data_IF_447734387479
#
_entry.id   IF_447734387479
#
_cell.length_a   1.000
_cell.length_b   1.000
_cell.length_c   1.000
_cell.angle_alpha   90.00
_cell.angle_beta   90.00
_cell.angle_gamma   90.00
#
_symmetry.space_group_name_H-M   'P 1'
#
loop_
_entity.id
_entity.type
_entity.pdbx_description
1 polymer ?
#
# COMPACT_ATOMS: atom_id res chain seq x y z
N UNK A 1 31.19 23.88 -55.25
CA UNK A 1 29.84 23.29 -54.98
C UNK A 1 29.94 22.82 -53.46
N UNK A 2 31.02 22.46 -52.96
CA UNK A 2 31.48 22.08 -51.36
C UNK A 2 31.11 22.71 -50.39
N UNK A 3 31.06 24.11 -50.65
CA UNK A 3 30.64 25.39 -49.71
C UNK A 3 29.29 25.24 -49.45
N UNK A 4 28.15 24.77 -50.39
CA UNK A 4 26.54 24.58 -50.39
C UNK A 4 26.52 23.48 -50.06
N UNK A 5 27.16 22.65 -50.23
CA UNK A 5 27.10 20.93 -49.08
C UNK A 5 27.30 21.27 -48.00
N UNK A 6 28.51 21.85 -47.39
CA UNK A 6 28.87 21.93 -46.12
C UNK A 6 27.74 22.60 -45.34
N UNK A 7 27.35 23.90 -46.15
CA UNK A 7 26.03 24.87 -45.49
C UNK A 7 24.77 23.45 -44.80
N UNK A 8 24.79 22.82 -46.27
CA UNK A 8 23.55 21.91 -46.16
C UNK A 8 23.82 21.37 -44.73
N UNK A 9 25.06 20.36 -44.71
CA UNK A 9 25.08 19.43 -43.39
C UNK A 9 25.07 20.20 -42.43
N UNK A 10 25.69 21.38 -42.33
CA UNK A 10 25.46 22.26 -41.27
C UNK A 10 23.87 22.38 -40.86
N UNK A 11 23.21 23.05 -41.41
CA UNK A 11 21.72 23.15 -41.05
C UNK A 11 20.95 21.77 -40.62
N UNK A 12 21.58 20.99 -41.43
CA UNK A 12 20.63 19.63 -40.92
C UNK A 12 21.25 19.37 -39.55
N UNK A 13 22.62 19.52 -39.20
CA UNK A 13 23.06 18.75 -37.71
C UNK A 13 22.29 19.66 -36.61
N UNK A 14 22.11 21.50 -36.58
CA UNK A 14 21.91 22.28 -36.34
C UNK A 14 20.03 21.70 -35.64
N UNK A 15 19.54 21.51 -36.84
CA UNK A 15 17.85 20.83 -36.88
C UNK A 15 17.99 19.41 -35.80
N UNK A 16 18.35 18.24 -36.48
CA UNK A 16 19.30 17.55 -35.16
C UNK A 16 19.53 17.96 -33.93
N UNK A 17 20.22 18.66 -33.90
CA UNK A 17 20.51 18.94 -32.62
C UNK A 17 19.30 19.58 -32.04
N UNK A 18 18.59 20.71 -31.96
CA UNK A 18 17.32 20.96 -31.77
C UNK A 18 16.29 20.25 -31.47
N UNK A 19 15.81 19.17 -31.97
CA UNK A 19 15.14 17.60 -31.60
C UNK A 19 15.86 17.15 -31.04
N UNK A 20 17.40 16.63 -30.60
CA UNK A 20 17.57 16.23 -29.30
C UNK A 20 17.77 16.96 -28.13
N UNK A 21 17.85 18.35 -28.10
CA UNK A 21 17.48 19.35 -27.35
C UNK A 21 15.97 19.00 -26.65
N UNK A 22 15.02 19.04 -27.43
CA UNK A 22 13.80 19.18 -27.13
C UNK A 22 14.07 17.82 -26.47
N UNK A 23 14.14 16.52 -26.56
CA UNK A 23 13.83 14.98 -26.43
C UNK A 23 14.34 14.60 -25.05
N UNK A 24 15.73 15.66 -24.63
CA UNK A 24 16.26 15.53 -23.53
C UNK A 24 15.69 16.63 -22.26
N UNK A 25 15.03 17.47 -22.79
CA UNK A 25 14.31 18.47 -22.20
C UNK A 25 12.69 17.28 -21.46
N UNK A 26 12.27 17.30 -23.02
CA UNK A 26 10.81 16.02 -22.33
C UNK A 26 11.20 14.76 -21.64
N UNK A 27 12.34 14.52 -21.92
CA UNK A 27 13.12 13.14 -21.31
C UNK A 27 13.47 13.53 -19.50
N UNK A 28 14.11 15.18 -19.45
CA UNK A 28 13.89 15.37 -17.61
C UNK A 28 12.58 15.45 -16.86
N UNK A 29 11.61 15.91 -17.95
CA UNK A 29 10.13 16.31 -17.58
C UNK A 29 9.52 15.34 -17.01
N UNK A 30 9.60 14.12 -18.04
CA UNK A 30 9.19 13.01 -17.73
C UNK A 30 9.92 12.53 -16.56
N UNK A 31 11.19 12.56 -16.01
CA UNK A 31 11.78 11.61 -15.14
C UNK A 31 11.63 12.72 -13.87
N UNK A 32 11.18 14.04 -13.86
CA UNK A 32 11.02 14.70 -12.64
C UNK A 32 9.49 14.05 -12.17
N UNK A 33 8.44 14.43 -13.10
CA UNK A 33 7.22 13.36 -13.43
C UNK A 33 6.83 12.27 -12.39
N UNK A 34 7.55 11.36 -12.88
CA UNK A 34 7.57 9.56 -12.53
C UNK A 34 8.50 10.21 -11.22
N UNK A 35 9.06 10.76 -10.56
CA UNK A 35 10.00 11.15 -9.33
C UNK A 35 8.77 11.75 -8.29
N UNK A 36 8.10 12.25 -8.44
CA UNK A 36 7.03 12.92 -7.81
C UNK A 36 6.04 12.13 -7.69
N UNK A 37 5.28 11.28 -8.65
CA UNK A 37 4.44 10.26 -8.40
C UNK A 37 4.78 9.30 -7.83
N UNK A 38 5.99 8.73 -7.84
CA UNK A 38 6.57 7.67 -6.44
C UNK A 38 6.89 7.88 -5.54
N UNK A 39 7.48 9.22 -5.18
CA UNK A 39 7.41 9.42 -3.75
C UNK A 39 6.00 9.68 -3.03
N UNK A 40 4.95 10.18 -4.29
CA UNK A 40 3.65 9.99 -3.24
C UNK A 40 2.93 8.62 -3.27
N UNK A 41 3.23 7.68 -3.83
CA UNK A 41 3.08 6.26 -3.47
C UNK A 41 3.92 5.95 -2.27
N UNK A 42 5.17 6.17 -2.37
CA UNK A 42 6.02 5.86 -1.39
C UNK A 42 5.44 6.40 0.03
N UNK A 43 4.29 7.35 0.20
CA UNK A 43 3.85 8.23 1.28
C UNK A 43 2.50 7.67 1.39
N UNK A 44 1.72 7.25 0.29
CA UNK A 44 0.88 6.55 0.40
C UNK A 44 0.82 4.55 1.66
N UNK A 45 1.91 4.40 0.50
CA UNK A 45 2.33 2.75 1.67
C UNK A 45 2.80 2.94 3.05
N UNK A 46 3.38 4.31 2.78
CA UNK A 46 3.85 4.09 4.15
C UNK A 46 2.88 4.55 5.06
N UNK A 47 1.67 5.42 5.08
CA UNK A 47 0.50 5.22 6.17
C UNK A 47 -0.26 4.12 5.82
N UNK A 48 -0.36 3.70 5.49
CA UNK A 48 -1.27 2.16 4.86
C UNK A 48 -0.58 1.28 5.74
N UNK A 49 0.73 1.17 5.70
CA UNK A 49 1.32 0.38 6.63
C UNK A 49 1.24 0.55 8.46
N UNK A 50 1.19 2.28 8.39
CA UNK A 50 1.11 2.76 9.62
C UNK A 50 -0.10 2.52 10.37
N UNK A 51 -1.37 2.51 9.47
CA UNK A 51 -3.15 2.06 9.64
C UNK A 51 -3.19 0.81 9.92
N UNK A 52 -2.60 -0.45 8.99
CA UNK A 52 -2.86 -1.39 9.55
C UNK A 52 -1.46 -1.75 10.36
N UNK A 53 -0.76 -1.20 11.16
CA UNK A 53 -0.21 -2.02 12.40
C UNK A 53 -1.12 -1.46 13.79
N UNK A 54 -1.51 0.00 13.38
CA UNK A 54 -2.13 0.51 14.49
C UNK A 54 -3.64 -0.50 14.42
N UNK A 55 -4.34 -0.93 13.66
CA UNK A 55 -5.48 -2.03 13.27
C UNK A 55 -5.38 -3.07 14.31
N UNK A 56 -4.43 -3.75 13.66
CA UNK A 56 -3.14 -5.13 14.26
C UNK A 56 -3.65 -5.03 16.18
N UNK A 57 -2.82 -3.70 16.43
CA UNK A 57 -2.89 -3.32 18.02
C UNK A 57 -3.97 -2.88 18.23
N UNK A 58 -5.22 -2.34 17.91
CA UNK A 58 -6.62 -2.29 18.33
C UNK A 58 -7.39 -3.61 18.58
N UNK A 59 -7.11 -4.24 17.82
CA UNK A 59 -7.91 -5.70 17.24
C UNK A 59 -7.26 -6.78 18.56
N UNK A 60 -5.35 -7.05 18.15
CA UNK A 60 -4.85 -8.07 19.28
C UNK A 60 -5.37 -7.41 20.62
N UNK A 61 -5.48 -5.96 21.16
CA UNK A 61 -5.56 -5.80 22.33
C UNK A 61 -6.82 -5.66 22.55
N UNK A 62 -7.91 -5.85 22.28
CA UNK A 62 -9.67 -6.05 22.14
C UNK A 62 -9.65 -7.57 22.35
N UNK A 63 -8.87 -8.23 21.56
CA UNK A 63 -9.19 -9.91 21.79
C UNK A 63 -8.74 -10.59 22.54
N UNK A 64 -7.58 -10.04 23.04
CA UNK A 64 -6.47 -10.69 24.17
C UNK A 64 -7.15 -11.56 25.00
N UNK A 65 -8.61 -10.99 25.63
CA UNK A 65 -8.95 -12.21 26.60
C UNK A 65 -9.85 -13.12 26.11
N UNK A 66 -10.05 -13.32 24.77
CA UNK A 66 -11.01 -14.15 24.12
C UNK A 66 -10.33 -15.20 23.33
N UNK A 67 -10.17 -16.24 24.42
CA UNK A 67 -9.74 -17.74 23.86
C UNK A 67 -10.33 -18.18 22.83
N UNK A 68 -9.95 -19.03 21.69
CA UNK A 68 -10.91 -20.05 20.83
C UNK A 68 -9.84 -21.43 20.47
N UNK A 69 -10.62 -21.97 20.06
CA UNK A 69 -10.18 -23.33 19.71
C UNK A 69 -8.68 -23.34 19.13
N UNK A 70 -8.27 -22.41 18.43
CA UNK A 70 -7.25 -22.84 17.77
C UNK A 70 -6.22 -21.78 18.22
N UNK A 71 -6.24 -20.42 19.19
CA UNK A 71 -5.53 -19.96 20.17
C UNK A 71 -5.99 -19.77 21.21
N UNK A 72 -5.85 -20.66 22.05
CA UNK A 72 -6.06 -20.60 23.83
C UNK A 72 -5.74 -19.20 24.65
N UNK A 73 -4.87 -18.89 24.18
CA UNK A 73 -3.81 -17.70 24.82
C UNK A 73 -4.47 -16.57 24.39
N UNK A 74 -5.54 -16.52 23.49
CA UNK A 74 -6.00 -15.21 22.78
C UNK A 74 -5.46 -14.56 21.83
N UNK A 75 -5.79 -13.16 21.41
CA UNK A 75 -5.12 -12.41 20.45
C UNK A 75 -3.82 -11.57 20.57
N UNK A 76 -2.65 -11.57 19.98
CA UNK A 76 -1.50 -11.02 20.34
C UNK A 76 -1.09 -10.41 19.19
N UNK A 77 0.17 -9.21 19.10
CA UNK A 77 0.44 -8.65 17.75
C UNK A 77 0.94 -9.78 17.02
N UNK A 78 1.45 -10.37 16.98
CA UNK A 78 2.16 -11.73 15.90
C UNK A 78 1.57 -12.69 16.11
N UNK A 79 0.41 -13.15 16.07
CA UNK A 79 -0.88 -14.11 16.24
C UNK A 79 -1.82 -13.79 15.31
N UNK A 80 -2.17 -12.48 15.69
CA UNK A 80 -3.41 -11.51 14.93
C UNK A 80 -3.94 -11.86 13.65
N UNK A 81 -3.10 -12.05 12.84
CA UNK A 81 -3.82 -12.09 11.71
C UNK A 81 -4.10 -13.31 11.48
N UNK A 82 -3.54 -14.43 12.22
CA UNK A 82 -3.59 -15.97 11.85
C UNK A 82 -5.21 -16.16 12.79
N UNK A 83 -5.10 -15.29 14.15
CA UNK A 83 -6.64 -15.34 14.55
C UNK A 83 -7.75 -15.00 14.09
N UNK A 84 -7.92 -13.51 13.34
CA UNK A 84 -8.93 -13.42 12.47
C UNK A 84 -9.08 -14.40 11.40
N UNK A 85 -7.72 -14.72 10.69
CA UNK A 85 -8.51 -15.79 9.95
C UNK A 85 -9.38 -17.07 10.28
N UNK A 86 -8.59 -17.34 11.50
CA UNK A 86 -9.26 -18.29 12.40
C UNK A 86 -10.61 -18.46 12.48
N UNK A 87 -11.02 -16.85 13.02
CA UNK A 87 -12.41 -16.53 13.43
C UNK A 87 -13.09 -16.46 12.26
N UNK A 88 -12.90 -15.91 10.91
CA UNK A 88 -13.46 -15.71 9.75
C UNK A 88 -13.80 -17.14 8.97
N UNK A 89 -13.08 -17.86 9.60
CA UNK A 89 -13.34 -19.36 9.04
C UNK A 89 -14.33 -20.16 10.02
N UNK A 90 -14.23 -20.04 11.61
CA UNK A 90 -15.60 -20.36 12.34
C UNK A 90 -16.82 -19.65 11.94
N UNK A 91 -16.59 -18.69 11.69
CA UNK A 91 -17.96 -18.45 10.98
C UNK A 91 -18.57 -18.30 9.82
N UNK A 92 -17.80 -18.64 8.74
CA UNK A 92 -18.37 -19.58 7.51
C UNK A 92 -18.72 -21.11 7.63
N UNK A 93 -18.34 -22.24 8.82
CA UNK A 93 -18.12 -23.28 9.13
C UNK A 93 -18.91 -23.80 9.62
N UNK A 94 -19.79 -22.65 10.13
CA UNK A 94 -20.79 -23.24 11.32
C UNK A 94 -22.26 -22.08 11.05
N UNK A 95 -23.03 -22.52 11.30
CA UNK A 95 -24.05 -21.76 11.14
C UNK A 95 -24.63 -20.99 12.40
N UNK A 96 -24.54 -21.71 13.92
CA UNK A 96 -24.45 -20.40 14.86
C UNK A 96 -23.58 -20.18 15.70
N UNK A 97 -22.50 -20.49 15.39
CA UNK A 97 -21.18 -20.34 15.94
C UNK A 97 -20.49 -20.59 17.28
N UNK A 98 -19.69 -20.85 17.74
CA UNK A 98 -19.32 -21.30 19.09
C UNK A 98 -19.56 -19.99 19.82
N UNK A 99 -20.12 -19.81 20.91
CA UNK A 99 -20.14 -18.49 21.88
C UNK A 99 -19.02 -17.69 22.15
N UNK A 100 -17.56 -18.51 21.91
CA UNK A 100 -16.49 -17.58 21.50
C UNK A 100 -16.94 -16.32 20.67
N UNK A 101 -17.48 -17.14 19.29
CA UNK A 101 -17.48 -16.19 18.02
C UNK A 101 -18.54 -15.06 18.19
N UNK A 102 -19.84 -15.35 18.93
CA UNK A 102 -20.59 -13.96 19.35
C UNK A 102 -19.95 -12.87 20.22
N UNK A 103 -19.42 -13.53 21.00
CA UNK A 103 -18.43 -13.05 21.75
C UNK A 103 -17.30 -11.66 20.82
N UNK A 104 -16.84 -12.60 19.80
CA UNK A 104 -15.97 -11.88 19.10
C UNK A 104 -16.87 -10.51 18.19
N UNK A 105 -17.99 -10.71 17.74
CA UNK A 105 -18.52 -10.11 16.87
C UNK A 105 -18.79 -9.09 17.71
N UNK A 106 -19.23 -9.43 19.18
CA UNK A 106 -19.70 -8.35 19.81
C UNK A 106 -18.90 -6.99 20.18
N UNK A 107 -17.58 -7.92 20.59
CA UNK A 107 -16.35 -7.19 20.94
C UNK A 107 -15.66 -5.75 19.70
N UNK A 108 -15.81 -6.35 18.61
CA UNK A 108 -15.11 -6.12 17.13
C UNK A 108 -16.29 -5.14 16.87
N UNK A 109 -17.59 -5.03 17.23
CA UNK A 109 -19.04 -4.30 17.02
C UNK A 109 -18.59 -3.26 17.57
N UNK A 110 -18.52 -3.15 19.05
CA UNK A 110 -17.90 -1.80 19.95
C UNK A 110 -16.18 -1.23 19.68
N UNK A 111 -15.56 -1.79 19.01
CA UNK A 111 -14.10 -1.83 18.55
C UNK A 111 -14.49 -0.16 17.28
N UNK A 112 -13.89 0.77 17.80
CA UNK A 112 -13.35 2.20 17.67
C UNK A 112 -12.65 1.80 16.58
N UNK A 113 -13.26 1.44 15.05
CA UNK A 113 -11.99 1.25 14.26
C UNK A 113 -11.56 2.81 13.45
N UNK A 114 -11.99 3.72 13.82
CA UNK A 114 -11.17 4.84 13.57
C UNK A 114 -9.67 4.66 13.46
N UNK A 115 -8.93 4.99 12.96
CA UNK A 115 -7.34 5.38 12.90
C UNK A 115 -7.13 6.28 12.17
N UNK A 116 -6.89 7.29 13.69
CA UNK A 116 -5.83 8.80 13.10
C UNK A 116 -4.56 8.36 12.55
N UNK A 117 -4.26 8.45 11.25
CA UNK A 117 -3.00 8.63 10.82
C UNK A 117 -1.92 10.15 10.76
#
# INVERSE_FOLDING_TARGET
MELRTLRKSKADLEQQNAVLEKHVENMKFGVEKMTNENDELAEKNRLLELYLDKLKAKLAHALAGLAIPSQPNGATMDNIEKYMTDLYKMATTNTHGPASLNKAKDIIRKLDLQINL
#
